data_IF_821751933355
#
_entry.id   IF_821751933355
#
_cell.length_a   1.000
_cell.length_b   1.000
_cell.length_c   1.000
_cell.angle_alpha   90.00
_cell.angle_beta   90.00
_cell.angle_gamma   90.00
#
_symmetry.space_group_name_H-M   'P 1'
#
loop_
_entity.id
_entity.type
_entity.pdbx_description
1 polymer ?
#
# COMPACT_ATOMS: atom_id res chain seq x y z
N UNK A 1 -17.05 -23.22 -1.33
CA UNK A 1 -17.93 -23.33 -3.18
C UNK A 1 -16.64 -24.13 -3.59
N UNK A 2 -16.56 -25.46 -4.17
CA UNK A 2 -15.25 -26.19 -4.78
C UNK A 2 -14.75 -25.14 -5.80
N UNK A 3 -13.54 -24.79 -6.08
CA UNK A 3 -13.00 -23.54 -6.99
C UNK A 3 -13.22 -22.54 -6.94
N UNK A 4 -13.25 -21.63 -5.64
CA UNK A 4 -13.25 -20.42 -5.59
C UNK A 4 -11.63 -19.86 -5.56
N UNK A 5 -11.09 -19.01 -6.50
CA UNK A 5 -9.83 -18.59 -6.53
C UNK A 5 -9.52 -17.27 -6.87
N UNK A 6 -8.26 -16.68 -6.63
CA UNK A 6 -8.25 -14.92 -6.92
C UNK A 6 -6.79 -14.96 -7.74
N UNK A 7 -6.58 -13.68 -8.52
CA UNK A 7 -5.33 -13.82 -9.34
C UNK A 7 -4.53 -12.52 -8.52
N UNK A 8 -3.43 -12.26 -8.37
CA UNK A 8 -2.84 -11.51 -7.55
C UNK A 8 -1.32 -11.50 -8.28
N UNK A 9 -1.70 -10.03 -8.87
CA UNK A 9 0.22 -9.73 -9.45
C UNK A 9 0.94 -8.57 -7.96
N UNK A 10 2.10 -8.47 -8.26
CA UNK A 10 2.56 -8.12 -6.55
C UNK A 10 2.77 -9.06 -5.21
N UNK A 11 2.54 -10.43 -5.59
CA UNK A 11 2.60 -11.28 -4.64
C UNK A 11 3.72 -11.90 -3.89
N UNK A 12 5.07 -10.63 -4.58
CA UNK A 12 6.08 -10.76 -3.82
C UNK A 12 6.53 -9.99 -2.92
N UNK A 13 6.16 -9.01 -2.79
CA UNK A 13 6.07 -7.73 -2.11
C UNK A 13 5.59 -8.21 -0.40
N UNK A 14 5.54 -7.21 0.26
CA UNK A 14 5.48 -7.63 1.93
C UNK A 14 3.81 -7.40 1.88
N UNK A 15 3.21 -6.49 1.71
CA UNK A 15 1.07 -6.83 1.53
C UNK A 15 1.30 -7.70 0.44
N UNK A 16 1.97 -8.41 -0.26
CA UNK A 16 1.30 -9.33 -1.35
C UNK A 16 1.31 -10.74 -0.90
N UNK A 17 2.97 -11.40 -0.34
CA UNK A 17 2.90 -12.26 0.81
C UNK A 17 1.84 -12.59 1.90
N UNK A 18 2.06 -11.15 2.37
CA UNK A 18 0.66 -11.41 4.06
C UNK A 18 -0.73 -11.74 2.86
N UNK A 19 -1.01 -11.01 2.13
CA UNK A 19 -2.26 -10.98 1.31
C UNK A 19 -2.93 -12.83 0.92
N UNK A 20 -1.39 -13.59 0.21
CA UNK A 20 -1.56 -14.39 -0.47
C UNK A 20 -1.48 -15.60 0.62
N UNK A 21 -0.96 -15.50 1.96
CA UNK A 21 -1.30 -16.48 3.09
C UNK A 21 -2.54 -16.25 3.65
N UNK A 22 -2.88 -15.20 3.77
CA UNK A 22 -4.40 -15.14 4.32
C UNK A 22 -5.48 -15.62 3.60
N UNK A 23 -5.50 -15.79 2.08
CA UNK A 23 -6.04 -16.26 1.17
C UNK A 23 -6.32 -17.85 1.53
N UNK A 24 -4.74 -18.46 1.25
CA UNK A 24 -4.71 -19.77 1.34
C UNK A 24 -5.12 -20.39 3.19
N UNK A 25 -4.90 -19.79 4.07
CA UNK A 25 -5.41 -19.98 5.32
C UNK A 25 -6.77 -20.30 5.42
N UNK A 26 -7.38 -19.46 4.15
CA UNK A 26 -8.76 -19.97 4.49
C UNK A 26 -9.38 -21.15 3.16
N UNK A 27 -8.48 -21.51 2.63
CA UNK A 27 -8.66 -22.50 1.63
C UNK A 27 -9.07 -22.11 0.24
N UNK A 28 -8.26 -20.32 -0.02
CA UNK A 28 -9.07 -19.84 -1.55
C UNK A 28 -7.65 -20.20 -2.19
N UNK A 29 -7.62 -20.67 -3.24
CA UNK A 29 -6.66 -20.95 -4.45
C UNK A 29 -6.14 -19.20 -4.92
N UNK A 30 -4.98 -19.32 -4.67
CA UNK A 30 -4.33 -18.23 -5.59
C UNK A 30 -3.48 -18.43 -6.50
N UNK A 31 -3.79 -17.75 -7.70
CA UNK A 31 -2.88 -18.01 -8.74
C UNK A 31 -2.23 -16.36 -8.84
N UNK A 32 -0.64 -16.78 -8.96
CA UNK A 32 0.30 -15.81 -8.50
C UNK A 32 0.84 -15.06 -10.12
N UNK A 33 0.76 -14.27 -10.43
CA UNK A 33 1.43 -13.26 -11.70
C UNK A 33 2.87 -13.06 -11.84
N UNK A 34 3.79 -13.68 -11.96
CA UNK A 34 5.06 -13.86 -11.67
C UNK A 34 5.90 -13.14 -13.40
N UNK A 35 7.28 -12.72 -12.77
CA UNK A 35 7.85 -12.05 -13.71
C UNK A 35 9.38 -12.89 -14.07
N UNK A 36 9.31 -14.01 -13.60
CA UNK A 36 10.16 -15.39 -13.42
C UNK A 36 9.56 -16.07 -13.74
N UNK A 37 10.41 -17.72 -14.53
CA UNK A 37 9.52 -18.71 -14.69
C UNK A 37 8.80 -19.16 -13.70
N UNK A 38 7.76 -19.51 -13.91
CA UNK A 38 6.79 -20.38 -12.94
C UNK A 38 7.42 -21.63 -12.29
N UNK A 39 7.26 -21.73 -10.69
CA UNK A 39 7.68 -22.63 -9.92
C UNK A 39 6.52 -23.64 -9.78
N UNK A 40 5.62 -23.36 -10.45
CA UNK A 40 4.55 -24.40 -10.26
C UNK A 40 2.88 -24.11 -10.93
N UNK A 41 1.58 -24.83 -11.14
CA UNK A 41 1.05 -24.66 -11.85
C UNK A 41 -0.09 -23.45 -11.33
N UNK A 42 -0.03 -22.53 -10.20
CA UNK A 42 -0.38 -21.48 -9.74
C UNK A 42 0.15 -20.04 -9.68
N UNK A 43 1.53 -20.64 -10.76
CA UNK A 43 2.11 -19.33 -11.36
C UNK A 43 1.98 -19.51 -12.76
N UNK A 44 1.85 -17.47 -12.74
CA UNK A 44 1.81 -17.67 -14.29
C UNK A 44 2.70 -15.88 -15.05
N UNK A 45 4.12 -16.40 -15.72
CA UNK A 45 4.38 -15.71 -16.31
C UNK A 45 3.90 -14.62 -17.02
N UNK A 46 4.35 -13.14 -16.77
CA UNK A 46 3.90 -11.99 -17.34
C UNK A 46 4.45 -10.99 -17.54
N UNK A 47 4.31 -9.50 -17.68
CA UNK A 47 5.57 -8.53 -17.92
C UNK A 47 6.59 -8.83 -18.65
N UNK A 48 6.21 -9.97 -19.65
CA UNK A 48 7.84 -10.26 -20.72
C UNK A 48 7.26 -9.62 -22.16
N UNK A 49 6.76 -7.96 -22.56
CA UNK A 49 6.63 -7.66 -23.49
C UNK A 49 5.43 -8.30 -23.90
N UNK A 50 4.58 -9.27 -24.14
CA UNK A 50 3.38 -9.92 -24.21
C UNK A 50 2.21 -9.42 -23.73
N UNK A 51 0.88 -9.61 -23.98
CA UNK A 51 -0.17 -9.49 -23.36
C UNK A 51 -0.35 -10.56 -22.00
N UNK A 52 -1.51 -10.59 -21.46
CA UNK A 52 -1.91 -11.31 -20.33
C UNK A 52 -3.08 -12.14 -20.85
N UNK A 53 -3.03 -13.41 -20.93
CA UNK A 53 -4.12 -14.54 -21.45
C UNK A 53 -5.67 -14.48 -20.66
N UNK A 54 -6.62 -13.64 -21.02
CA UNK A 54 -7.66 -13.36 -20.20
C UNK A 54 -7.97 -14.59 -19.53
N UNK A 55 -7.64 -16.22 -20.39
CA UNK A 55 -8.13 -17.10 -19.80
C UNK A 55 -7.67 -16.93 -18.30
N UNK A 56 -6.62 -16.45 -17.83
CA UNK A 56 -6.08 -16.67 -16.83
C UNK A 56 -6.66 -16.01 -15.31
N UNK A 57 -7.95 -14.82 -16.20
CA UNK A 57 -8.49 -14.22 -15.14
C UNK A 57 -10.33 -14.72 -15.20
N UNK A 58 -10.56 -15.92 -15.62
CA UNK A 58 -11.69 -16.24 -16.09
C UNK A 58 -12.04 -17.07 -14.86
N UNK A 59 -13.28 -16.89 -14.33
CA UNK A 59 -13.53 -17.31 -13.36
C UNK A 59 -13.07 -17.12 -11.55
N UNK A 60 -12.13 -16.03 -11.78
CA UNK A 60 -11.50 -15.92 -10.56
C UNK A 60 -12.62 -14.73 -9.83
N UNK A 61 -12.93 -15.03 -8.73
CA UNK A 61 -13.56 -13.85 -7.63
C UNK A 61 -13.24 -12.63 -7.78
N UNK A 62 -11.47 -12.21 -7.57
CA UNK A 62 -10.69 -11.38 -7.77
C UNK A 62 -9.78 -11.49 -8.36
N UNK A 63 -9.72 -10.01 -9.03
CA UNK A 63 -7.97 -9.91 -9.75
C UNK A 63 -7.58 -8.46 -8.68
N UNK A 64 -6.05 -9.02 -8.06
CA UNK A 64 -5.72 -7.80 -6.93
C UNK A 64 -4.25 -7.60 -7.70
N UNK A 65 -4.05 -6.34 -8.23
CA UNK A 65 -2.65 -5.67 -8.48
C UNK A 65 -1.91 -5.09 -7.73
N UNK A 66 -0.90 -5.51 -6.94
CA UNK A 66 0.03 -5.02 -5.90
C UNK A 66 1.28 -4.43 -6.70
N UNK A 67 1.12 -4.55 -7.95
CA UNK A 67 2.63 -4.50 -8.19
C UNK A 67 3.15 -2.75 -8.36
N UNK A 68 4.04 -2.68 -7.69
CA UNK A 68 4.94 -1.32 -8.11
C UNK A 68 6.13 -1.51 -7.09
N UNK A 69 7.36 -0.54 -7.65
CA UNK A 69 8.27 -0.07 -7.24
C UNK A 69 8.62 0.69 -5.90
N UNK A 70 8.95 0.45 -4.71
CA UNK A 70 9.21 1.00 -3.73
C UNK A 70 9.00 2.79 -4.20
N UNK A 71 8.33 3.23 -3.57
CA UNK A 71 8.85 4.77 -3.63
C UNK A 71 9.89 5.49 -2.70
N UNK A 72 10.38 4.32 -1.60
CA UNK A 72 11.16 4.63 -0.27
C UNK A 72 12.48 4.26 -1.10
N UNK A 73 12.73 3.52 -2.35
CA UNK A 73 14.02 3.88 -2.97
C UNK A 73 14.84 5.19 -3.24
N UNK A 74 15.57 5.66 -2.18
CA UNK A 74 16.07 6.90 -2.96
C UNK A 74 17.12 6.78 -3.45
N UNK A 75 18.06 8.00 -4.37
CA UNK A 75 16.87 9.19 -4.45
C UNK A 75 16.12 9.01 -5.80
N UNK A 76 15.47 10.24 -5.87
CA UNK A 76 14.34 10.04 -6.58
C UNK A 76 14.59 11.07 -8.30
N UNK A 77 15.94 10.68 -9.15
CA UNK A 77 16.57 11.01 -9.77
C UNK A 77 15.24 10.74 -11.24
N UNK A 78 15.07 11.32 -12.47
CA UNK A 78 13.99 10.97 -13.45
C UNK A 78 13.79 10.10 -13.79
N UNK A 79 15.47 8.88 -13.62
CA UNK A 79 15.09 7.66 -14.38
C UNK A 79 14.61 6.61 -13.25
N UNK A 80 14.38 7.14 -11.93
CA UNK A 80 13.61 6.51 -10.72
C UNK A 80 12.21 6.82 -10.72
N UNK A 81 11.52 7.60 -10.77
CA UNK A 81 10.39 8.27 -10.97
C UNK A 81 9.39 7.94 -12.67
N UNK A 82 10.41 7.80 -13.00
CA UNK A 82 10.10 6.82 -14.47
C UNK A 82 10.16 5.23 -14.65
N UNK A 83 10.59 4.71 -13.41
CA UNK A 83 11.11 3.24 -13.01
C UNK A 83 9.21 3.47 -12.07
N UNK A 84 9.08 4.20 -11.09
CA UNK A 84 7.82 3.74 -10.71
C UNK A 84 6.02 4.29 -10.96
N UNK A 85 6.75 4.52 -12.17
CA UNK A 85 5.41 5.00 -12.97
C UNK A 85 5.03 3.77 -14.20
N UNK A 86 6.34 3.55 -14.78
CA UNK A 86 6.04 2.11 -15.50
C UNK A 86 5.52 0.73 -14.43
N UNK A 87 6.51 0.40 -13.45
CA UNK A 87 5.93 -0.32 -12.20
C UNK A 87 4.52 -0.64 -11.92
N UNK A 88 3.68 0.66 -12.27
CA UNK A 88 2.61 0.76 -11.78
C UNK A 88 1.74 0.91 -12.68
N UNK A 89 2.06 1.47 -14.04
CA UNK A 89 0.78 1.82 -14.88
C UNK A 89 0.41 0.31 -15.69
N UNK A 90 2.13 -0.39 -16.18
CA UNK A 90 2.09 -1.12 -17.16
C UNK A 90 0.99 -2.24 -16.61
N UNK A 91 1.32 -2.98 -15.49
CA UNK A 91 0.69 -4.47 -14.90
C UNK A 91 -0.63 -3.82 -14.57
N UNK A 92 -1.48 -2.50 -14.50
CA UNK A 92 -2.87 -2.50 -14.35
C UNK A 92 -3.38 -2.33 -15.40
N UNK A 93 -2.62 -1.78 -17.28
CA UNK A 93 -2.84 -1.20 -18.53
C UNK A 93 -3.27 -3.41 -18.85
N UNK A 94 -1.85 -3.47 -18.14
CA UNK A 94 -2.21 -5.27 -19.01
C UNK A 94 -3.64 -6.08 -18.57
N UNK A 95 -3.76 -6.12 -17.21
CA UNK A 95 -4.89 -6.31 -16.48
C UNK A 95 -6.14 -5.50 -17.23
N UNK A 96 -6.50 -4.73 -16.92
CA UNK A 96 -7.39 -4.02 -17.52
C UNK A 96 -7.85 -4.15 -19.34
N UNK A 97 -6.79 -4.37 -19.83
CA UNK A 97 -6.64 -5.04 -21.18
C UNK A 97 -7.47 -6.36 -21.12
N UNK A 98 -7.00 -7.29 -20.74
CA UNK A 98 -7.64 -8.82 -20.17
C UNK A 98 -8.78 -8.86 -20.02
N UNK A 99 -9.05 -8.06 -19.02
CA UNK A 99 -10.53 -7.94 -18.28
C UNK A 99 -11.61 -7.10 -19.32
N UNK A 100 -11.40 -6.52 -20.48
CA UNK A 100 -12.34 -5.62 -21.10
C UNK A 100 -12.27 -7.33 -22.03
N UNK A 101 -11.39 -7.86 -22.43
CA UNK A 101 -12.06 -9.01 -23.49
C UNK A 101 -12.69 -10.20 -22.63
N UNK A 102 -12.93 -10.13 -21.66
CA UNK A 102 -13.50 -11.10 -20.75
C UNK A 102 -15.21 -10.80 -20.78
N UNK A 103 -14.96 -9.05 -20.88
CA UNK A 103 -16.71 -8.66 -20.93
C UNK A 103 -17.83 -8.90 -19.65
N UNK A 104 -19.13 -9.33 -19.63
CA UNK A 104 -19.64 -9.68 -18.39
C UNK A 104 -18.97 -10.89 -17.31
N UNK A 105 -17.93 -11.86 -18.26
CA UNK A 105 -17.53 -12.46 -17.54
C UNK A 105 -16.27 -11.91 -16.65
N UNK A 106 -15.75 -10.88 -16.63
CA UNK A 106 -14.78 -10.08 -15.84
C UNK A 106 -14.84 -10.15 -14.29
N UNK A 107 -13.99 -10.64 -13.83
CA UNK A 107 -13.95 -10.83 -12.32
C UNK A 107 -14.30 -9.33 -11.65
N UNK A 108 -14.15 -9.17 -10.02
CA UNK A 108 -13.66 -7.84 -9.54
C UNK A 108 -12.89 -7.34 -9.74
N UNK A 109 -12.31 -6.30 -10.31
CA UNK A 109 -10.72 -5.53 -10.59
C UNK A 109 -9.88 -4.88 -8.77
N UNK A 110 -9.39 -5.21 -7.90
CA UNK A 110 -9.14 -4.50 -7.40
C UNK A 110 -7.94 -4.03 -7.21
N UNK A 111 -6.96 -2.58 -7.10
CA UNK A 111 -5.27 -2.41 -7.51
C UNK A 111 -5.06 -1.33 -6.36
N UNK A 112 -3.78 -1.73 -6.13
CA UNK A 112 -3.24 -0.70 -5.27
C UNK A 112 -3.17 0.85 -5.91
N UNK A 113 -3.40 1.81 -5.62
CA UNK A 113 -3.64 3.16 -5.09
C UNK A 113 -2.46 3.98 -4.06
N UNK A 114 -2.24 4.87 -3.49
CA UNK A 114 -1.64 5.26 -2.68
C UNK A 114 -2.70 6.39 -2.07
N UNK A 115 -3.03 6.56 -0.15
CA UNK A 115 -2.92 7.82 -0.14
C UNK A 115 -2.52 9.22 -0.30
N UNK A 116 -1.05 9.07 -0.91
CA UNK A 116 -0.34 10.13 -1.09
C UNK A 116 -1.24 10.88 -2.66
N UNK A 117 -2.45 10.95 -2.91
CA UNK A 117 -2.85 11.04 -4.36
C UNK A 117 -3.40 12.53 -3.26
N UNK A 118 -3.89 12.50 -2.14
CA UNK A 118 -4.38 13.69 -1.74
C UNK A 118 -3.33 14.70 -1.50
N UNK A 119 -1.53 14.24 -2.08
CA UNK A 119 -0.51 15.47 -1.90
C UNK A 119 -0.15 15.39 -0.41
N UNK A 120 0.99 16.22 -0.15
CA UNK A 120 1.50 16.30 1.17
C UNK A 120 0.85 16.92 2.71
N UNK A 121 0.27 17.84 1.74
CA UNK A 121 -0.58 19.04 2.95
C UNK A 121 -1.61 19.39 2.49
N UNK A 122 -2.79 18.11 2.42
CA UNK A 122 -4.05 17.94 1.84
C UNK A 122 -5.15 18.24 3.43
N UNK A 123 -4.44 18.21 4.62
CA UNK A 123 -5.12 18.16 6.08
C UNK A 123 -6.12 16.59 6.06
N UNK A 124 -7.32 17.16 6.37
CA UNK A 124 -8.24 15.93 6.34
C UNK A 124 -9.27 15.48 5.57
N UNK A 125 -9.00 14.68 4.75
CA UNK A 125 -9.81 14.09 3.57
C UNK A 125 -10.10 12.74 3.33
N UNK A 126 -11.03 12.56 3.08
CA UNK A 126 -11.90 11.18 2.25
C UNK A 126 -12.04 10.61 0.81
N UNK A 127 -12.97 10.11 0.56
CA UNK A 127 -12.64 9.57 -0.18
C UNK A 127 -12.79 10.33 -1.82
N UNK A 128 -13.74 11.47 -1.32
CA UNK A 128 -14.55 12.42 -2.10
C UNK A 128 -13.59 13.53 -2.24
N UNK A 129 -12.73 13.67 -1.19
CA UNK A 129 -12.06 14.60 -1.38
C UNK A 129 -11.33 15.14 -2.88
N UNK A 130 -10.84 16.18 -3.75
CA UNK A 130 -10.12 16.15 -4.84
C UNK A 130 -8.42 15.51 -4.98
N UNK A 131 -7.60 15.24 -5.97
CA UNK A 131 -6.74 14.86 -6.01
C UNK A 131 -5.88 15.83 -5.64
N UNK A 132 -4.51 15.88 -4.72
CA UNK A 132 -3.49 16.69 -4.62
C UNK A 132 -2.75 17.11 -5.38
N UNK A 133 -1.82 18.17 -5.20
CA UNK A 133 -0.64 18.33 -5.78
C UNK A 133 0.52 17.61 -5.40
N UNK A 134 1.59 17.49 -6.50
CA UNK A 134 2.72 16.93 -6.49
C UNK A 134 3.71 15.60 -7.49
N UNK A 135 4.28 14.65 -6.92
CA UNK A 135 4.57 13.54 -7.64
C UNK A 135 3.81 12.44 -7.02
N UNK A 136 3.57 12.18 -6.13
CA UNK A 136 3.08 11.15 -5.30
C UNK A 136 1.13 11.03 -5.79
N UNK A 137 0.94 12.23 -5.56
CA UNK A 137 -0.60 12.85 -6.09
C UNK A 137 -0.63 11.84 -7.79
N UNK A 138 0.75 13.11 -8.61
CA UNK A 138 0.38 12.15 -9.89
C UNK A 138 0.37 10.89 -10.07
N UNK A 139 1.45 10.59 -9.56
CA UNK A 139 1.65 9.04 -9.19
C UNK A 139 0.44 8.15 -9.50
N UNK A 140 -0.37 8.15 -8.36
CA UNK A 140 -1.56 7.30 -7.99
C UNK A 140 -2.53 7.98 -8.95
N UNK A 141 -2.72 8.96 -9.49
CA UNK A 141 -3.47 9.54 -10.37
C UNK A 141 -3.51 9.03 -11.69
N UNK A 142 -2.21 8.53 -12.45
CA UNK A 142 -1.79 7.87 -13.37
C UNK A 142 -2.20 6.48 -13.70
N UNK A 143 -1.90 5.84 -11.68
CA UNK A 143 -2.15 4.93 -12.10
C UNK A 143 -3.77 4.16 -11.64
N UNK A 144 -4.42 4.93 -11.20
CA UNK A 144 -5.73 5.11 -11.33
C UNK A 144 -6.41 4.96 -12.32
N UNK A 145 -6.04 5.84 -13.55
CA UNK A 145 -6.45 6.21 -14.22
C UNK A 145 -6.06 4.57 -15.71
N UNK A 146 -5.04 3.99 -15.42
CA UNK A 146 -4.22 2.83 -16.32
C UNK A 146 -5.45 1.50 -15.92
N UNK A 147 -6.08 1.88 -14.45
CA UNK A 147 -6.89 0.54 -13.88
C UNK A 147 -8.39 0.80 -14.95
N UNK A 148 -8.81 2.06 -14.74
CA UNK A 148 -10.16 2.73 -15.09
C UNK A 148 -10.50 2.31 -16.63
N UNK A 149 -9.29 1.84 -17.16
CA UNK A 149 -9.05 1.37 -18.74
C UNK A 149 -10.16 0.33 -19.43
N UNK A 150 -10.63 -0.48 -17.76
CA UNK A 150 -12.00 -1.26 -18.35
C UNK A 150 -13.54 -1.01 -17.55
N UNK A 151 -14.52 -1.35 -18.86
CA UNK A 151 -15.56 -1.75 -18.36
C UNK A 151 -15.88 -2.23 -16.24
N UNK A 152 -15.27 -3.05 -16.25
CA UNK A 152 -15.31 -3.75 -14.99
C UNK A 152 -15.30 -3.00 -13.61
N UNK A 153 -16.45 -3.40 -12.66
CA UNK A 153 -16.28 -2.43 -11.77
C UNK A 153 -14.83 -2.49 -10.86
N UNK A 154 -14.36 -1.87 -10.72
CA UNK A 154 -12.67 -1.84 -9.95
C UNK A 154 -12.69 -0.80 -9.14
N UNK A 155 -12.01 -1.30 -8.05
CA UNK A 155 -11.30 -0.66 -6.66
C UNK A 155 -10.32 -0.23 -6.34
N UNK A 156 -9.93 1.26 -6.56
CA UNK A 156 -8.74 1.74 -6.10
C UNK A 156 -8.37 2.22 -4.67
N UNK A 157 -7.87 0.92 -4.03
CA UNK A 157 -7.28 0.74 -3.18
C UNK A 157 -6.53 1.97 -2.98
N UNK A 158 -6.89 2.67 -1.92
CA UNK A 158 -5.63 3.97 -1.78
C UNK A 158 -4.87 4.16 -0.36
N UNK A 159 -3.88 3.05 -0.33
CA UNK A 159 -3.50 2.46 0.52
C UNK A 159 -2.70 3.23 1.01
N UNK A 160 -2.41 3.61 2.90
CA UNK A 160 -1.46 4.78 3.57
C UNK A 160 -0.26 3.90 3.66
N UNK A 161 0.23 4.58 4.55
CA UNK A 161 1.54 3.91 5.31
C UNK A 161 1.62 2.83 6.09
N UNK A 162 1.98 1.84 5.56
CA UNK A 162 1.93 0.60 6.20
C UNK A 162 3.15 0.48 7.23
N UNK A 163 2.58 0.44 8.69
CA UNK A 163 3.09 -0.13 9.34
C UNK A 163 4.10 -1.30 9.82
N UNK A 164 5.13 -2.24 9.27
CA UNK A 164 5.81 -2.72 9.53
C UNK A 164 6.70 -3.03 9.51
N UNK A 165 7.94 -4.04 9.56
CA UNK A 165 9.40 -3.96 9.90
C UNK A 165 9.87 -3.82 8.21
N UNK A 166 8.96 -4.53 7.41
CA UNK A 166 9.60 -4.93 6.18
C UNK A 166 9.18 -3.42 5.32
N UNK A 167 8.23 -2.37 5.81
CA UNK A 167 7.82 -0.99 5.12
C UNK A 167 8.29 -0.14 5.60
N UNK A 168 7.58 0.98 5.75
CA UNK A 168 7.42 2.46 6.43
C UNK A 168 8.83 2.48 8.10
N UNK A 169 8.49 1.39 8.22
CA UNK A 169 9.15 1.06 9.44
C UNK A 169 10.83 0.23 9.60
N UNK A 170 11.08 -0.05 8.30
CA UNK A 170 12.66 -0.36 7.84
C UNK A 170 13.91 0.74 8.28
N UNK A 171 13.31 1.60 7.97
CA UNK A 171 14.40 2.30 8.11
C UNK A 171 14.83 3.48 9.58
N UNK A 172 13.73 3.30 10.06
CA UNK A 172 13.18 3.71 11.66
C UNK A 172 13.84 2.67 12.40
N UNK A 173 13.33 1.10 12.52
CA UNK A 173 14.09 0.64 13.31
C UNK A 173 15.42 0.66 13.80
N UNK A 174 16.49 0.48 12.61
CA UNK A 174 17.71 0.24 12.97
C UNK A 174 18.56 2.02 13.52
N UNK A 175 18.06 2.94 12.96
CA UNK A 175 18.28 4.58 13.90
C UNK A 175 17.93 4.13 14.86
N UNK A 176 16.11 3.91 15.30
CA UNK A 176 16.33 4.03 17.19
C UNK A 176 17.21 2.88 17.97
N UNK A 177 17.57 2.05 16.88
CA UNK A 177 18.16 0.83 18.42
C UNK A 177 19.58 1.42 18.31
N UNK A 178 20.10 2.47 17.81
CA UNK A 178 21.54 3.10 17.64
C UNK A 178 21.42 4.65 18.56
N UNK A 179 20.20 4.53 19.08
CA UNK A 179 19.90 5.63 19.94
C UNK A 179 19.43 7.31 18.98
N UNK A 180 19.24 6.89 17.76
CA UNK A 180 19.59 7.94 16.81
C UNK A 180 17.81 8.58 16.80
N UNK A 181 16.56 7.72 17.64
CA UNK A 181 15.28 8.38 17.88
C UNK A 181 15.10 9.62 17.77
N UNK A 182 14.01 9.83 17.30
CA UNK A 182 13.38 11.19 17.46
C UNK A 182 12.79 11.90 16.52
N UNK A 183 12.35 13.26 16.94
CA UNK A 183 11.36 13.61 16.67
C UNK A 183 11.63 14.33 14.62
N UNK A 184 10.81 14.07 13.92
CA UNK A 184 10.90 14.32 11.96
C UNK A 184 9.97 14.89 11.84
N UNK A 185 10.91 16.75 11.82
CA UNK A 185 10.50 17.77 11.23
C UNK A 185 9.57 18.56 12.42
N UNK A 186 8.64 19.05 12.31
CA UNK A 186 7.44 19.55 13.57
C UNK A 186 7.37 17.98 14.60
N UNK A 187 6.80 17.11 13.67
CA UNK A 187 6.43 15.86 14.92
C UNK A 187 5.06 15.75 14.62
N UNK A 188 4.27 16.84 13.86
CA UNK A 188 3.04 16.80 14.56
C UNK A 188 2.28 16.76 12.83
N UNK A 189 2.60 16.39 12.15
CA UNK A 189 2.26 16.03 10.93
C UNK A 189 1.43 14.76 11.03
N UNK A 190 0.60 14.83 10.34
CA UNK A 190 -0.57 13.41 10.15
C UNK A 190 0.14 12.46 9.53
N UNK A 191 0.45 10.95 9.25
CA UNK A 191 0.76 10.28 8.55
C UNK A 191 -0.57 9.15 8.73
N UNK A 192 -1.21 9.17 7.44
CA UNK A 192 -1.97 8.58 6.69
C UNK A 192 -1.65 6.73 6.89
N UNK A 193 -1.95 6.28 8.45
CA UNK A 193 -1.23 4.96 8.59
C UNK A 193 -2.12 3.90 8.43
N UNK A 194 -1.84 2.82 8.29
CA UNK A 194 -2.65 1.74 8.21
C UNK A 194 -1.24 -0.12 9.03
N UNK A 195 -2.03 -0.25 9.56
CA UNK A 195 -1.01 -1.69 10.21
C UNK A 195 -1.28 -3.19 8.38
N UNK A 196 -0.39 -4.02 8.79
CA UNK A 196 0.04 -4.66 7.37
C UNK A 196 -0.80 -5.51 7.11
N UNK A 197 -1.64 -5.84 8.57
CA UNK A 197 -2.79 -6.78 8.86
C UNK A 197 -4.21 -6.26 8.42
N UNK A 198 -4.40 -5.00 8.94
CA UNK A 198 -5.59 -4.10 8.05
C UNK A 198 -5.93 -3.59 6.62
N UNK A 199 -4.31 -3.84 6.47
CA UNK A 199 -4.26 -3.44 4.88
C UNK A 199 -4.72 -4.74 4.09
N UNK A 200 -4.22 -5.87 4.72
CA UNK A 200 -4.65 -7.02 4.28
C UNK A 200 -5.95 -7.47 4.23
N UNK A 201 -6.40 -7.22 5.35
CA UNK A 201 -7.76 -7.60 5.70
C UNK A 201 -9.07 -6.52 5.39
N UNK A 202 -8.62 -5.26 4.90
CA UNK A 202 -9.14 -3.93 3.88
C UNK A 202 -9.01 -4.68 2.54
N UNK A 203 -7.84 -5.06 1.88
CA UNK A 203 -7.77 -5.54 0.41
C UNK A 203 -8.62 -6.28 0.45
N UNK A 204 -8.72 -7.80 0.91
CA UNK A 204 -10.01 -9.16 0.92
C UNK A 204 -10.95 -8.39 0.76
N UNK A 205 -11.55 -7.35 1.75
CA UNK A 205 -12.93 -6.98 2.30
C UNK A 205 -13.79 -6.16 1.01
N UNK A 206 -12.54 -5.49 0.43
CA UNK A 206 -13.36 -4.98 -0.65
C UNK A 206 -13.17 -5.20 -2.28
N UNK A 207 -12.30 -6.53 -2.29
CA UNK A 207 -12.29 -7.35 -3.15
C UNK A 207 -13.84 -8.33 -3.24
N UNK A 208 -13.90 -8.72 -2.11
CA UNK A 208 -15.64 -10.14 -1.18
C UNK A 208 -16.54 -8.86 -1.41
N UNK A 209 -17.12 -7.80 -1.12
CA UNK A 209 -18.26 -6.84 -1.10
C UNK A 209 -17.68 -5.98 -2.67
N UNK A 210 -17.02 -6.19 -3.46
CA UNK A 210 -16.82 -5.32 -4.74
C UNK A 210 -17.32 -4.02 -4.78
N UNK A 211 -16.05 -3.27 -3.97
CA UNK A 211 -16.42 -1.79 -3.58
C UNK A 211 -15.77 -1.23 -4.31
N UNK A 212 -16.41 -0.78 -5.64
CA UNK A 212 -16.22 -0.33 -6.75
C UNK A 212 -15.53 1.52 -6.18
N UNK A 213 -14.58 1.82 -7.18
CA UNK A 213 -13.96 3.63 -6.83
C UNK A 213 -12.95 3.31 -5.88
N UNK A 214 -12.79 4.85 -5.44
CA UNK A 214 -11.88 5.20 -4.76
C UNK A 214 -12.01 4.05 -3.26
N UNK A 215 -11.08 3.93 -2.25
CA UNK A 215 -11.05 2.99 -0.61
C UNK A 215 -9.94 3.58 -0.37
N UNK A 216 -10.23 4.50 0.76
CA UNK A 216 -9.29 4.64 1.46
C UNK A 216 -8.98 3.23 2.37
N UNK A 217 -7.71 3.09 2.11
CA UNK A 217 -6.77 1.70 3.37
C UNK A 217 -6.22 2.51 3.98
N UNK A 218 -6.46 3.35 5.48
CA UNK A 218 -5.73 3.75 6.44
C UNK A 218 -6.55 3.77 7.86
N UNK A 219 -5.82 3.37 8.56
CA UNK A 219 -6.14 3.51 10.18
C UNK A 219 -7.33 4.41 10.30
N UNK A 220 -8.16 4.04 11.59
CA UNK A 220 -9.53 4.83 11.89
C UNK A 220 -8.95 5.87 12.46
N UNK A 221 -7.80 5.74 13.24
CA UNK A 221 -7.63 6.99 14.29
C UNK A 221 -6.75 8.13 13.54
N UNK A 222 -6.50 9.08 14.11
CA UNK A 222 -5.26 10.23 13.72
C UNK A 222 -3.84 9.95 14.29
N UNK A 223 -3.07 9.61 13.74
CA UNK A 223 -1.57 9.55 14.51
C UNK A 223 -0.41 10.63 14.21
N UNK A 224 0.93 11.09 14.59
CA UNK A 224 0.99 11.89 14.24
C UNK A 224 2.59 10.98 13.88
N UNK A 225 3.36 11.47 13.18
CA UNK A 225 4.82 11.27 12.88
C UNK A 225 5.24 10.86 14.03
N UNK A 226 5.19 11.90 15.10
CA UNK A 226 5.74 11.82 16.46
C UNK A 226 4.87 10.24 17.13
N UNK A 227 3.88 10.48 17.22
CA UNK A 227 2.98 9.33 18.04
C UNK A 227 3.73 7.99 17.46
N UNK A 228 3.69 7.85 16.23
CA UNK A 228 4.67 6.61 15.32
C UNK A 228 5.75 6.36 15.62
N UNK A 229 6.85 7.43 15.78
CA UNK A 229 8.42 7.47 15.86
C UNK A 229 8.85 7.05 16.93
N UNK A 230 7.56 7.76 18.07
CA UNK A 230 7.69 7.34 19.70
C UNK A 230 7.63 5.90 20.09
N UNK A 231 6.12 5.37 19.92
CA UNK A 231 5.92 4.52 19.68
C UNK A 231 7.03 3.26 19.31
N UNK A 232 7.29 3.35 17.87
CA UNK A 232 9.08 2.19 18.19
C UNK A 232 9.59 2.75 19.03
N UNK A 233 9.83 3.68 19.13
CA UNK A 233 11.63 4.31 20.15
C UNK A 233 11.05 3.04 21.68
N UNK A 234 9.56 3.29 22.31
CA UNK A 234 9.38 2.99 23.20
C UNK A 234 9.36 1.20 23.00
N UNK A 235 8.64 0.70 22.05
CA UNK A 235 8.55 -0.36 22.08
C UNK A 235 9.95 -1.76 22.01
N UNK A 236 11.44 -0.51 21.64
CA UNK A 236 12.70 -0.96 21.67
C UNK A 236 13.37 -0.63 22.57
N UNK A 237 12.81 0.35 23.92
CA UNK A 237 13.59 0.46 24.73
C UNK A 237 14.49 1.28 24.42
N UNK A 238 14.17 2.20 23.60
CA UNK A 238 15.20 3.46 23.15
C UNK A 238 15.22 4.60 23.72
N UNK A 239 15.66 5.47 23.93
CA UNK A 239 15.65 6.78 24.12
C UNK A 239 14.93 7.61 23.22
N UNK A 240 14.56 8.58 22.89
CA UNK A 240 13.33 9.24 21.84
C UNK A 240 13.91 11.12 22.23
N UNK A 241 15.03 11.32 21.37
CA UNK A 241 15.91 12.75 22.23
C UNK A 241 16.49 13.38 21.18
N UNK A 242 16.41 12.80 19.25
CA UNK A 242 17.65 13.48 18.69
C UNK A 242 16.85 14.30 17.46
N UNK A 243 16.25 15.41 17.74
CA UNK A 243 15.00 15.77 16.92
C UNK A 243 15.76 16.13 15.18
N UNK A 244 15.12 15.88 14.56
CA UNK A 244 15.89 15.70 12.54
C UNK A 244 14.92 16.83 12.14
N UNK A 245 15.24 18.35 12.04
CA UNK A 245 14.46 19.48 11.41
C UNK A 245 14.26 19.51 10.31
N UNK A 246 13.29 19.37 9.48
CA UNK A 246 12.43 19.36 8.10
C UNK A 246 13.83 19.63 7.24
N UNK A 247 14.45 20.72 7.03
CA UNK A 247 15.53 21.22 6.37
C UNK A 247 16.74 19.80 6.59
N UNK A 248 17.01 19.31 7.28
CA UNK A 248 17.82 18.60 7.21
C UNK A 248 17.57 17.06 6.74
N UNK A 249 15.94 16.78 6.68
CA UNK A 249 15.30 15.71 5.87
C UNK A 249 16.07 15.93 4.83
N UNK A 250 15.63 17.03 4.08
CA UNK A 250 15.30 17.61 2.42
C UNK A 250 16.60 17.86 1.76
N UNK A 251 17.41 17.78 2.69
CA UNK A 251 18.85 17.58 2.51
C UNK A 251 19.49 16.90 2.11
N UNK A 252 19.33 15.54 2.93
CA UNK A 252 19.79 14.27 2.88
C UNK A 252 18.90 13.62 2.16
N UNK A 253 17.90 13.35 2.04
CA UNK A 253 17.19 12.17 1.13
C UNK A 253 16.10 13.01 -0.35
N UNK A 254 16.73 14.75 -0.22
CA UNK A 254 16.00 15.48 -1.58
C UNK A 254 14.60 15.92 -0.71
N UNK A 255 14.30 17.01 -1.29
CA UNK A 255 12.90 17.89 -0.82
C UNK A 255 11.56 17.23 -0.78
N UNK A 256 11.69 16.58 -2.49
CA UNK A 256 10.08 16.54 -2.60
C UNK A 256 10.05 14.67 -1.96
N UNK A 257 10.71 14.20 -2.08
CA UNK A 257 11.03 12.95 -0.89
C UNK A 257 10.38 12.87 0.00
N UNK A 258 11.39 14.14 1.13
CA UNK A 258 11.05 14.55 2.15
C UNK A 258 9.86 15.14 2.50
N UNK A 259 8.80 15.49 1.60
CA UNK A 259 8.19 16.17 1.73
C UNK A 259 6.95 15.18 1.36
N UNK A 260 7.19 14.54 0.57
CA UNK A 260 5.60 13.22 0.37
C UNK A 260 6.08 11.94 1.48
N UNK A 261 7.43 12.17 1.88
CA UNK A 261 6.77 10.21 2.62
C UNK A 261 7.25 10.92 4.16
N UNK A 262 8.27 11.67 4.80
CA UNK A 262 8.01 12.30 6.02
C UNK A 262 7.89 13.29 6.50
N UNK A 263 7.37 14.56 5.79
CA UNK A 263 6.85 15.31 5.89
C UNK A 263 5.52 15.45 5.46
N UNK A 264 4.95 14.22 5.36
CA UNK A 264 3.33 14.55 4.98
C UNK A 264 2.37 14.71 5.99
N UNK A 265 1.42 15.73 5.47
CA UNK A 265 0.49 16.00 6.68
C UNK A 265 -0.65 16.00 6.28
N UNK A 266 -1.28 14.86 6.46
CA UNK A 266 -2.72 14.11 5.52
C UNK A 266 -3.51 12.96 6.31
N UNK A 267 -4.85 14.00 6.80
CA UNK A 267 -5.28 13.18 8.02
C UNK A 267 -6.69 12.22 7.16
N UNK A 268 -5.94 11.17 6.54
CA UNK A 268 -6.70 10.69 5.23
C UNK A 268 -7.75 9.32 5.77
N UNK A 269 -9.17 9.81 6.03
CA UNK A 269 -10.29 9.39 7.00
C UNK A 269 -10.50 8.08 5.59
N UNK A 270 -10.61 6.49 6.54
CA UNK A 270 -11.43 4.97 5.57
C UNK A 270 -12.68 5.42 5.55
N UNK A 271 -13.47 7.07 4.98
CA UNK A 271 -14.61 6.78 5.06
C UNK A 271 -15.24 5.48 4.85
N UNK A 272 -15.14 5.13 3.42
CA UNK A 272 -16.38 4.13 2.89
C UNK A 272 -15.89 3.11 3.41
N UNK A 273 -15.07 2.64 3.96
CA UNK A 273 -14.52 1.02 4.68
C UNK A 273 -15.93 1.21 6.43
N UNK A 274 -15.61 2.18 6.57
CA UNK A 274 -16.58 2.19 8.08
C UNK A 274 -18.18 1.95 7.32
N UNK A 275 -18.36 3.07 6.34
CA UNK A 275 -19.72 2.96 5.96
C UNK A 275 -19.90 1.59 5.22
N UNK A 276 -19.46 0.37 4.70
CA UNK A 276 -19.18 -0.55 4.78
C UNK A 276 -19.22 -1.54 5.74
N UNK A 277 -18.98 -1.03 6.85
CA UNK A 277 -18.93 -1.55 8.19
C UNK A 277 -17.60 -2.71 8.14
N UNK A 278 -16.72 -2.12 7.33
CA UNK A 278 -15.61 -3.18 7.81
C UNK A 278 -14.60 -2.31 9.35
N UNK A 279 -14.43 -3.60 10.01
CA UNK A 279 -13.60 -3.79 11.01
C UNK A 279 -12.49 -3.94 11.12
N UNK A 280 -11.96 -2.92 12.10
CA UNK A 280 -10.16 -2.79 11.91
C UNK A 280 -9.76 -3.45 13.27
N UNK A 281 -8.75 -4.39 12.87
CA UNK A 281 -7.82 -5.17 14.17
C UNK A 281 -7.43 -4.32 15.24
N UNK A 282 -6.97 -2.73 15.02
CA UNK A 282 -6.20 -1.75 15.35
C UNK A 282 -6.89 -0.84 15.25
N UNK A 283 -7.32 -0.18 16.77
CA UNK A 283 -7.70 1.27 16.86
C UNK A 283 -6.84 2.29 16.80
N UNK A 284 -5.19 2.19 17.53
CA UNK A 284 -4.69 3.11 17.03
C UNK A 284 -3.00 2.63 16.27
N UNK A 285 -2.36 3.55 16.37
CA UNK A 285 -0.63 3.25 15.36
C UNK A 285 -0.18 2.49 16.44
N UNK A 286 -0.18 2.89 17.78
CA UNK A 286 0.48 2.86 19.11
C UNK A 286 0.40 1.01 19.19
N UNK A 287 -0.90 0.54 19.07
CA UNK A 287 -1.21 -0.88 18.86
C UNK A 287 -0.84 -1.65 17.73
N UNK A 288 -0.81 -0.89 16.64
CA UNK A 288 -0.42 -1.88 15.63
C UNK A 288 1.37 -1.81 15.54
N UNK A 289 1.63 -1.07 16.19
CA UNK A 289 3.19 -0.75 16.19
C UNK A 289 3.81 -1.84 17.58
N UNK A 290 3.19 -1.90 18.17
CA UNK A 290 3.12 -2.57 19.04
C UNK A 290 3.10 -4.39 18.59
N UNK A 291 2.41 -4.89 18.39
CA UNK A 291 2.03 -5.74 17.18
C UNK A 291 3.47 -6.57 16.26
N UNK A 292 3.18 -5.26 15.56
CA UNK A 292 4.25 -5.55 14.36
C UNK A 292 5.74 -5.65 14.98
N UNK A 293 5.59 -5.12 16.46
CA UNK A 293 7.41 -5.33 16.89
C UNK A 293 7.46 -6.55 17.88
N UNK A 294 6.63 -7.30 18.20
CA UNK A 294 6.19 -8.26 19.10
C UNK A 294 7.24 -9.00 18.89
N UNK A 295 7.97 -10.05 17.18
CA UNK A 295 8.83 -10.51 17.24
C UNK A 295 10.19 -10.38 17.60
N UNK A 296 10.35 -8.64 17.24
CA UNK A 296 12.01 -8.08 17.59
C UNK A 296 12.13 -7.82 18.88
N UNK A 297 11.84 -8.15 20.21
CA UNK A 297 11.51 -7.65 21.55
C UNK A 297 11.92 -9.27 22.18
N UNK A 298 10.98 -10.68 21.58
CA UNK A 298 12.18 -11.92 21.77
C UNK A 298 13.73 -12.06 21.54
N UNK A 299 14.34 -11.33 20.43
CA UNK A 299 15.69 -11.57 20.03
C UNK A 299 16.50 -10.35 21.04
N UNK A 300 16.49 -9.30 21.77
CA UNK A 300 16.55 -8.27 22.53
C UNK A 300 17.21 -8.33 24.05
#
# INVERSE_FOLDING_TARGET
MPNEFVVIGGASGSIGRALVTSFENDGIRVVRLVRREPAGADEVRWLDGTELDPSVLRGASAVICLNGSSVGSLPWTKKKRSEFRHSRVIPRHLIARALMQLGDDAPHFVHASAAGIYGFDAGVVTEQDPIGTGFTAELADVTEQAAALTTTPTTHARIGVVLHPESVLKPIIPLTLIGLAGRLGSGTQSWPWVSLDDAVAGLRFVAEHRLAGPVNLTGPTRATATDITFAVARELNRPYLVPVPAFALRAVIGAEAANNMLLIDAEVRPQRLLDAGFRFRYESAEEAIHDSLAPLRLDA
#
